data_IF_748415021428
#
_entry.id   IF_748415021428
#
_cell.length_a   1.000
_cell.length_b   1.000
_cell.length_c   1.000
_cell.angle_alpha   90.00
_cell.angle_beta   90.00
_cell.angle_gamma   90.00
#
_symmetry.space_group_name_H-M   'P 1'
#
loop_
_entity.id
_entity.type
_entity.pdbx_description
1 polymer ?
#
# COMPACT_ATOMS: atom_id res chain seq x y z
N UNK A 1 11.41 -6.29 -11.44
CA UNK A 1 9.99 -6.67 -12.46
C UNK A 1 8.92 -5.94 -12.02
N UNK A 2 8.08 -6.41 -12.46
CA UNK A 2 7.00 -5.13 -12.58
C UNK A 2 5.24 -5.70 -11.70
N UNK A 3 5.05 -5.52 -10.67
CA UNK A 3 3.53 -5.82 -10.68
C UNK A 3 2.39 -4.81 -10.51
N UNK A 4 1.22 -5.01 -11.27
CA UNK A 4 0.05 -4.23 -11.43
C UNK A 4 -1.02 -4.67 -10.97
N UNK A 5 -1.44 -3.39 -10.03
CA UNK A 5 -2.84 -3.38 -9.61
C UNK A 5 -4.08 -2.20 -10.26
N UNK A 6 -4.73 -2.53 -9.71
CA UNK A 6 -5.91 -2.16 -10.59
C UNK A 6 -6.37 -0.66 -9.16
N UNK A 7 -6.61 0.39 -9.96
CA UNK A 7 -7.04 1.64 -9.29
C UNK A 7 -8.31 1.08 -8.51
N UNK A 8 -8.76 1.47 -7.57
CA UNK A 8 -10.03 1.38 -6.95
C UNK A 8 -10.28 0.48 -6.24
N UNK A 9 -9.50 -0.52 -6.30
CA UNK A 9 -9.53 -2.03 -5.30
C UNK A 9 -9.89 -1.73 -3.77
N UNK A 10 -10.15 -0.18 -3.60
CA UNK A 10 -10.59 0.22 -2.69
C UNK A 10 -12.11 0.32 -1.63
N UNK A 11 -12.84 -0.35 -2.56
CA UNK A 11 -13.97 -1.10 -1.69
C UNK A 11 -13.59 -2.20 -0.97
N UNK A 12 -13.25 -2.36 0.14
CA UNK A 12 -12.82 -2.70 1.24
C UNK A 12 -13.07 -4.35 1.69
N UNK A 13 -14.27 -4.87 0.90
CA UNK A 13 -15.27 -5.56 1.01
C UNK A 13 -14.24 -7.00 -0.13
N UNK A 14 -14.24 -6.79 -0.76
CA UNK A 14 -13.22 -7.52 -2.05
C UNK A 14 -12.38 -7.87 -2.34
N UNK A 15 -12.17 -9.39 -2.46
CA UNK A 15 -10.77 -9.75 -2.79
C UNK A 15 -10.17 -8.92 -4.06
N UNK A 16 -9.33 -8.30 -4.32
CA UNK A 16 -8.74 -8.50 -5.87
C UNK A 16 -7.30 -9.35 -6.38
N UNK A 17 -6.88 -9.48 -7.29
CA UNK A 17 -5.59 -9.75 -8.07
C UNK A 17 -4.16 -8.75 -8.39
N UNK A 18 -3.47 -9.36 -8.25
CA UNK A 18 -2.14 -7.93 -8.16
C UNK A 18 -1.13 -9.02 -9.48
N UNK A 19 -1.48 -8.48 -10.74
CA UNK A 19 -0.77 -9.43 -12.09
C UNK A 19 0.71 -9.04 -11.95
N UNK A 20 1.28 -9.84 -12.87
CA UNK A 20 2.73 -9.44 -13.47
C UNK A 20 2.68 -8.90 -14.89
N UNK A 21 3.51 -8.70 -15.23
CA UNK A 21 3.85 -7.61 -16.67
C UNK A 21 3.65 -9.04 -17.82
N UNK A 22 3.15 -10.47 -17.63
CA UNK A 22 2.66 -11.52 -18.21
C UNK A 22 1.35 -11.45 -18.43
N UNK A 23 0.77 -10.85 -17.67
CA UNK A 23 -0.86 -11.07 -17.14
C UNK A 23 -1.04 -11.91 -16.59
N UNK A 24 -0.44 -12.89 -15.71
CA UNK A 24 -0.49 -13.72 -14.91
C UNK A 24 -0.87 -12.79 -13.12
N UNK A 25 -1.60 -13.47 -12.52
CA UNK A 25 -2.00 -13.24 -11.91
C UNK A 25 -1.00 -13.97 -10.46
N UNK A 26 -0.12 -12.95 -9.53
CA UNK A 26 0.99 -13.39 -8.34
C UNK A 26 0.35 -13.28 -6.77
N UNK A 27 -0.60 -12.74 -6.74
CA UNK A 27 -0.75 -12.53 -5.48
C UNK A 27 -2.16 -12.08 -5.71
N UNK A 28 -2.81 -12.53 -4.49
CA UNK A 28 -4.65 -11.71 -4.07
C UNK A 28 -4.48 -11.29 -3.19
N UNK A 29 -5.44 -10.24 -2.52
CA UNK A 29 -5.02 -9.59 -1.18
C UNK A 29 -6.74 -9.95 -1.14
N UNK A 30 -7.37 -9.90 0.54
CA UNK A 30 -8.30 -9.74 0.96
C UNK A 30 -8.55 -8.94 1.74
N UNK A 31 -9.23 -7.87 1.80
CA UNK A 31 -9.69 -7.08 2.96
C UNK A 31 -10.60 -7.38 3.96
N UNK A 32 -10.53 -7.24 5.28
CA UNK A 32 -11.25 -7.76 6.21
C UNK A 32 -11.83 -6.01 6.57
N UNK A 33 -13.31 -5.62 7.12
CA UNK A 33 -13.50 -4.58 7.63
C UNK A 33 -14.68 -4.96 8.85
N UNK A 34 -13.49 -5.09 9.69
CA UNK A 34 -13.70 -5.17 11.13
C UNK A 34 -14.76 -3.84 11.82
N UNK A 35 -15.72 -4.11 12.85
CA UNK A 35 -15.68 -2.69 13.91
C UNK A 35 -14.80 -1.63 14.40
N UNK A 36 -13.80 -2.72 14.05
CA UNK A 36 -12.61 -1.72 15.42
C UNK A 36 -11.41 -1.16 14.39
N UNK A 37 -11.52 -2.09 13.20
CA UNK A 37 -10.25 -1.04 12.12
C UNK A 37 -9.89 -2.27 10.75
N UNK A 38 -8.88 -1.75 10.23
CA UNK A 38 -9.02 -2.37 8.52
C UNK A 38 -7.82 -3.35 8.41
N UNK A 39 -7.96 -4.43 8.03
CA UNK A 39 -7.29 -5.48 7.68
C UNK A 39 -7.03 -5.82 6.32
N UNK A 40 -5.41 -6.10 5.72
CA UNK A 40 -5.86 -6.76 4.19
C UNK A 40 -4.70 -7.69 4.86
N UNK A 41 -5.14 -9.20 3.55
CA UNK A 41 -4.09 -10.29 3.87
C UNK A 41 -3.66 -10.36 2.36
N UNK A 42 -2.47 -10.67 2.34
CA UNK A 42 -1.97 -10.68 0.97
C UNK A 42 -1.52 -11.96 0.84
N UNK A 43 -1.83 -12.88 -0.48
CA UNK A 43 -2.07 -14.18 -0.15
C UNK A 43 -1.26 -14.75 -1.51
N UNK A 44 -0.20 -15.31 -1.51
CA UNK A 44 0.12 -16.59 -3.07
C UNK A 44 -0.54 -17.36 -4.08
N UNK A 45 -0.37 -17.61 -5.28
CA UNK A 45 -1.57 -18.31 -5.26
C UNK A 45 -1.30 -19.83 -4.88
N UNK A 46 -0.37 -20.09 -4.08
CA UNK A 46 -0.51 -21.66 -3.02
C UNK A 46 -1.74 -21.24 -1.89
N UNK A 47 -2.39 -20.17 -1.85
CA UNK A 47 -2.94 -19.87 -0.21
C UNK A 47 -2.33 -19.45 0.60
N UNK A 48 -0.82 -19.54 0.52
CA UNK A 48 -0.13 -19.25 1.79
C UNK A 48 -0.21 -17.60 2.16
N UNK A 49 -0.46 -16.83 3.31
CA UNK A 49 -0.26 -15.38 3.39
C UNK A 49 1.22 -14.87 3.31
N UNK A 50 1.28 -14.37 2.75
CA UNK A 50 2.75 -13.90 2.22
C UNK A 50 3.06 -12.87 3.02
N UNK A 51 2.14 -11.78 3.53
CA UNK A 51 2.12 -10.31 4.17
C UNK A 51 0.78 -10.13 4.87
N UNK A 52 0.87 -9.22 5.80
CA UNK A 52 -0.54 -9.04 6.63
C UNK A 52 -0.42 -7.22 7.47
N UNK A 53 -1.54 -6.59 6.57
CA UNK A 53 -1.36 -4.89 7.24
C UNK A 53 -2.64 -4.79 7.79
N UNK A 54 -2.38 -4.45 8.84
CA UNK A 54 -3.24 -3.96 9.94
C UNK A 54 -3.18 -2.69 10.06
N UNK A 55 -4.38 -2.03 10.52
CA UNK A 55 -4.90 -0.90 11.26
C UNK A 55 -4.41 -0.56 12.67
N UNK A 56 -3.29 0.28 13.07
CA UNK A 56 -3.35 0.40 14.21
C UNK A 56 -5.15 1.63 14.61
N UNK A 57 -5.31 0.92 16.01
CA UNK A 57 -7.00 1.52 16.10
C UNK A 57 -6.73 2.26 17.65
N UNK A 58 -7.55 3.16 17.85
CA UNK A 58 -7.21 4.35 18.87
C UNK A 58 -5.77 5.23 18.63
N UNK A 59 -5.34 5.14 17.87
CA UNK A 59 -4.35 6.04 17.30
C UNK A 59 -4.90 7.64 16.80
N UNK A 60 -4.22 9.22 17.08
CA UNK A 60 -4.48 9.89 16.59
C UNK A 60 -4.22 10.34 15.50
N UNK A 61 -3.31 9.26 14.40
CA UNK A 61 -3.26 9.97 13.71
C UNK A 61 -3.10 8.30 12.92
N UNK A 62 -3.40 8.37 11.36
CA UNK A 62 -3.94 7.01 10.87
C UNK A 62 -2.61 6.37 10.81
N UNK A 63 -1.80 4.91 11.22
CA UNK A 63 -0.85 4.48 11.16
C UNK A 63 -1.32 2.88 10.89
N UNK A 64 -0.96 2.05 10.50
CA UNK A 64 -0.79 0.69 9.64
C UNK A 64 0.37 -0.24 10.02
N UNK A 65 0.22 -1.27 10.18
CA UNK A 65 1.23 -2.25 10.67
C UNK A 65 1.17 -3.44 9.58
N UNK A 66 2.95 -3.36 8.90
CA UNK A 66 2.58 -4.56 8.15
C UNK A 66 3.40 -5.69 8.58
N UNK A 67 3.43 -6.99 8.38
CA UNK A 67 3.77 -7.92 8.97
C UNK A 67 4.08 -8.89 7.68
N UNK A 68 5.03 -9.36 7.69
CA UNK A 68 5.85 -10.21 6.61
C UNK A 68 6.20 -11.38 7.20
N UNK A 69 5.02 -13.06 7.14
CA UNK A 69 5.98 -14.37 8.15
C UNK A 69 5.58 -14.18 9.37
N UNK A 70 4.61 -13.45 9.68
CA UNK A 70 3.81 -13.09 11.30
C UNK A 70 5.15 -11.97 12.07
N UNK A 71 6.12 -11.45 11.28
CA UNK A 71 7.02 -10.43 11.94
C UNK A 71 6.68 -9.35 11.76
N UNK A 72 6.70 -8.55 12.46
CA UNK A 72 6.52 -6.84 12.34
C UNK A 72 7.92 -6.18 11.52
N UNK A 73 7.83 -5.91 10.27
CA UNK A 73 8.82 -5.04 9.45
C UNK A 73 8.84 -4.01 9.15
N UNK A 74 7.48 -3.43 9.07
CA UNK A 74 7.37 -2.13 8.99
C UNK A 74 6.28 -1.38 10.33
N UNK A 75 6.32 -0.60 10.56
CA UNK A 75 5.02 0.64 10.75
C UNK A 75 4.97 1.97 9.75
N UNK A 76 3.56 2.22 9.29
CA UNK A 76 3.72 3.20 8.21
C UNK A 76 2.51 4.56 9.08
N UNK A 77 3.43 5.33 9.49
CA UNK A 77 3.06 6.43 10.16
C UNK A 77 2.42 7.72 9.12
N UNK A 78 1.50 7.91 8.92
CA UNK A 78 1.05 9.47 8.60
C UNK A 78 1.64 10.46 9.44
N UNK A 79 3.40 11.19 8.81
CA UNK A 79 3.59 12.94 9.99
C UNK A 79 2.68 14.10 9.84
N UNK A 80 2.30 14.42 10.29
CA UNK A 80 1.69 16.32 10.63
C UNK A 80 2.27 17.06 9.97
N UNK A 81 2.04 17.03 8.53
CA UNK A 81 2.48 17.90 7.68
C UNK A 81 1.28 18.94 6.79
N UNK A 82 2.32 20.40 6.96
CA UNK A 82 0.97 21.55 6.34
C UNK A 82 0.78 21.87 5.16
N UNK A 83 1.34 21.28 3.99
CA UNK A 83 1.57 21.52 2.80
C UNK A 83 1.96 20.00 1.81
N UNK A 84 2.13 19.41 2.09
CA UNK A 84 2.67 17.42 1.36
C UNK A 84 2.57 16.47 2.21
N UNK A 85 1.40 15.67 1.93
CA UNK A 85 1.46 14.75 2.60
C UNK A 85 2.97 13.38 2.95
N UNK A 86 3.81 13.31 4.12
CA UNK A 86 4.67 12.72 4.22
C UNK A 86 4.43 11.47 5.35
N UNK A 87 5.10 10.33 4.68
CA UNK A 87 4.93 9.21 5.48
C UNK A 87 6.00 8.60 5.97
N UNK A 88 6.05 8.21 7.30
CA UNK A 88 7.43 7.63 8.02
C UNK A 88 7.16 5.96 7.98
N UNK A 89 8.27 4.91 7.39
CA UNK A 89 8.31 3.57 7.44
C UNK A 89 9.15 3.87 8.81
N UNK A 90 8.73 3.34 9.57
CA UNK A 90 9.74 2.94 10.67
C UNK A 90 9.98 1.73 10.52
N UNK A 91 11.09 0.97 11.45
CA UNK A 91 11.27 -0.62 10.75
C UNK A 91 12.05 -0.71 9.84
N UNK A 92 11.79 -0.23 8.75
CA UNK A 92 12.49 -0.46 7.23
C UNK A 92 13.42 1.29 7.14
N UNK A 93 14.51 0.99 6.39
CA UNK A 93 15.17 2.49 6.61
C UNK A 93 15.13 2.95 5.05
N UNK A 94 13.60 2.83 4.94
CA UNK A 94 12.55 3.19 3.68
C UNK A 94 12.07 4.53 3.31
N UNK A 95 12.74 5.47 3.00
CA UNK A 95 12.29 7.00 2.45
C UNK A 95 11.16 7.02 1.13
N UNK A 96 10.17 7.51 1.41
CA UNK A 96 9.23 7.82 0.00
C UNK A 96 8.91 9.06 -0.48
N UNK A 97 9.30 9.20 -1.71
CA UNK A 97 9.08 10.78 -2.03
C UNK A 97 8.06 10.54 -3.26
N UNK A 98 7.79 11.81 -3.50
CA UNK A 98 6.88 12.17 -4.80
C UNK A 98 5.35 12.13 -4.64
N UNK A 99 4.28 12.11 -5.70
CA UNK A 99 3.07 12.33 -5.54
C UNK A 99 2.36 11.19 -5.35
N UNK A 100 1.49 10.67 -3.62
CA UNK A 100 1.24 9.74 -3.42
C UNK A 100 -0.24 9.58 -4.23
N UNK A 101 -1.13 10.75 -3.87
CA UNK A 101 -2.48 11.04 -4.49
C UNK A 101 -2.65 10.54 -6.38
N UNK A 102 -1.39 10.85 -6.74
CA UNK A 102 -1.27 10.70 -8.25
C UNK A 102 -0.96 8.98 -8.40
N UNK A 103 -0.24 8.51 -7.15
CA UNK A 103 -0.13 7.05 -7.39
C UNK A 103 1.23 7.28 -8.43
N UNK A 104 2.44 8.56 -8.27
CA UNK A 104 3.51 8.68 -8.91
C UNK A 104 4.52 8.68 -7.84
N UNK A 105 5.23 8.13 -7.16
CA UNK A 105 6.04 8.17 -6.16
C UNK A 105 7.10 6.64 -5.72
N UNK A 106 8.11 7.50 -5.74
CA UNK A 106 9.31 6.29 -5.22
C UNK A 106 9.19 5.96 -3.88
N UNK A 107 10.29 4.92 -3.69
CA UNK A 107 10.71 4.01 -2.34
C UNK A 107 12.19 4.16 -2.15
N UNK A 108 12.91 4.61 -1.03
CA UNK A 108 14.40 4.49 -1.33
C UNK A 108 14.96 3.98 -0.28
N UNK A 109 15.90 2.93 -0.45
CA UNK A 109 16.48 2.43 0.71
C UNK A 109 18.11 2.98 1.10
N UNK A 110 18.02 4.16 1.47
CA UNK A 110 19.33 4.88 1.70
C UNK A 110 18.95 5.89 0.17
N UNK A 111 20.16 5.64 -0.63
CA UNK A 111 20.27 5.81 -2.08
C UNK A 111 19.81 4.65 -3.15
N UNK A 112 19.46 4.06 -2.52
CA UNK A 112 18.78 2.26 -3.43
C UNK A 112 17.70 2.64 -3.79
N UNK A 113 17.44 2.67 -5.09
CA UNK A 113 15.35 2.71 -5.27
C UNK A 113 15.31 1.07 -5.03
N UNK A 114 14.32 0.88 -4.39
CA UNK A 114 13.69 -0.33 -4.08
C UNK A 114 12.06 -0.10 -4.98
N UNK A 115 11.43 0.28 -4.92
CA UNK A 115 9.91 0.38 -5.71
C UNK A 115 9.95 1.87 -6.64
N UNK A 116 9.54 2.22 -7.70
CA UNK A 116 8.54 2.88 -8.71
C UNK A 116 7.17 2.58 -8.83
N UNK A 117 6.57 3.67 -8.45
CA UNK A 117 5.06 3.32 -8.18
C UNK A 117 4.46 4.59 -9.76
N UNK A 118 3.80 3.90 -10.50
CA UNK A 118 3.51 5.03 -11.15
C UNK A 118 2.05 4.75 -11.89
N UNK A 119 1.55 5.47 -12.91
CA UNK A 119 -0.22 5.22 -13.08
C UNK A 119 0.08 4.83 -14.72
N UNK A 120 -0.34 3.10 -14.68
CA UNK A 120 -0.35 2.89 -16.31
C UNK A 120 -1.49 3.02 -16.90
N UNK A 121 -1.40 3.87 -18.59
CA UNK A 121 -2.36 4.02 -19.15
C UNK A 121 -2.65 3.16 -20.33
N UNK A 122 -2.08 2.43 -20.49
CA UNK A 122 -2.02 2.12 -22.02
C UNK A 122 -2.37 0.52 -22.34
N UNK A 123 -2.13 -0.40 -21.20
CA UNK A 123 -2.10 -1.94 -21.06
C UNK A 123 -2.73 -2.38 -20.00
N UNK A 124 -3.20 -1.67 -18.83
CA UNK A 124 -4.04 -1.97 -18.08
C UNK A 124 -4.90 -1.32 -17.22
N UNK A 125 -5.89 -0.50 -18.59
CA UNK A 125 -6.65 0.29 -17.65
C UNK A 125 -6.43 1.16 -16.74
N UNK A 126 -7.25 1.75 -16.10
CA UNK A 126 -6.68 2.28 -14.84
C UNK A 126 -6.31 1.58 -13.41
N UNK A 127 -4.85 1.28 -13.80
CA UNK A 127 -4.21 0.55 -12.95
C UNK A 127 -2.36 1.24 -12.87
N UNK A 128 -2.16 0.93 -12.14
CA UNK A 128 -0.58 1.55 -11.25
C UNK A 128 -0.04 0.22 -11.64
N UNK A 129 1.57 0.50 -11.88
CA UNK A 129 2.63 -0.41 -11.74
C UNK A 129 3.59 -0.07 -11.03
N UNK A 130 3.86 -1.13 -10.09
CA UNK A 130 5.32 -1.01 -8.82
C UNK A 130 6.16 -1.69 -10.04
N UNK A 131 7.14 -0.77 -10.18
CA UNK A 131 8.25 -1.23 -10.76
C UNK A 131 9.47 -1.35 -9.37
N UNK A 132 9.59 -2.92 -9.06
CA UNK A 132 10.42 -3.33 -7.91
C UNK A 132 12.13 -3.21 -8.66
N UNK A 133 12.83 -3.35 -8.29
CA UNK A 133 14.15 -3.13 -8.60
C UNK A 133 15.18 -4.39 -8.00
N UNK A 134 14.46 -5.19 -6.62
CA UNK A 134 14.98 -6.20 -6.01
C UNK A 134 13.94 -7.29 -6.10
N UNK A 135 14.15 -8.60 -6.59
CA UNK A 135 13.18 -9.55 -6.28
C UNK A 135 12.68 -9.70 -5.18
N UNK A 136 13.94 -9.68 -4.14
CA UNK A 136 13.95 -10.06 -2.97
C UNK A 136 13.15 -9.29 -2.00
N UNK A 137 13.15 -8.08 -2.33
CA UNK A 137 12.24 -6.94 -2.06
C UNK A 137 10.53 -7.24 -2.30
N UNK A 138 10.42 -8.17 -3.18
CA UNK A 138 8.99 -8.13 -4.01
C UNK A 138 7.59 -8.03 -2.70
N UNK A 139 7.91 -8.75 -1.83
CA UNK A 139 6.73 -9.07 -0.77
C UNK A 139 6.97 -7.73 0.09
N UNK A 140 8.14 -7.25 0.29
CA UNK A 140 8.20 -6.06 1.52
C UNK A 140 7.76 -4.92 0.67
N UNK A 141 7.91 -4.53 -0.69
CA UNK A 141 7.49 -3.41 -1.50
C UNK A 141 6.40 -3.67 -1.50
N UNK A 142 5.59 -4.82 -2.02
CA UNK A 142 4.40 -4.82 -2.94
C UNK A 142 3.46 -4.75 -1.28
N UNK A 143 4.06 -5.06 0.41
CA UNK A 143 3.15 -5.07 1.53
C UNK A 143 3.08 -3.62 1.57
N UNK A 144 4.54 -2.86 1.74
CA UNK A 144 4.65 -1.16 2.24
C UNK A 144 3.61 -0.64 1.61
N UNK A 145 3.44 -1.13 0.08
CA UNK A 145 2.97 0.06 -1.20
C UNK A 145 1.36 -0.17 -0.83
N UNK A 146 0.33 -1.11 -0.44
CA UNK A 146 -0.76 -1.48 0.00
C UNK A 146 -1.11 -1.16 1.35
N UNK A 147 0.09 -0.59 2.65
CA UNK A 147 -0.23 0.11 3.51
C UNK A 147 -0.21 1.39 3.20
N UNK A 148 0.85 2.16 2.68
CA UNK A 148 0.55 3.65 2.31
C UNK A 148 -0.72 3.70 1.90
N UNK A 149 -1.13 2.75 0.64
CA UNK A 149 -2.41 3.01 -0.07
C UNK A 149 -3.64 2.89 0.96
N UNK A 150 -3.57 2.33 1.99
CA UNK A 150 -4.52 2.17 3.17
C UNK A 150 -4.53 2.90 3.97
N UNK A 151 -3.41 4.09 3.80
CA UNK A 151 -3.44 5.18 4.84
C UNK A 151 -3.78 6.49 4.00
N UNK A 152 -3.76 6.15 2.56
CA UNK A 152 -4.43 7.64 1.64
C UNK A 152 -5.98 7.29 1.44
N UNK A 153 -6.30 6.33 1.35
CA UNK A 153 -7.63 5.68 1.37
C UNK A 153 -8.60 6.19 2.80
N UNK A 154 -7.70 5.44 3.78
CA UNK A 154 -8.03 6.34 5.66
C UNK A 154 -8.53 7.16 5.49
N UNK A 155 -7.79 8.52 4.42
CA UNK A 155 -7.50 9.60 5.13
C UNK A 155 -8.65 10.46 3.77
N UNK A 156 -8.77 10.23 2.66
CA UNK A 156 -9.61 10.17 1.89
C UNK A 156 -11.53 10.14 2.52
N UNK A 157 -11.22 9.07 3.24
CA UNK A 157 -12.90 8.67 4.04
C UNK A 157 -13.03 10.09 5.29
N UNK A 158 -12.05 10.72 5.79
CA UNK A 158 -11.81 11.15 7.05
C UNK A 158 -12.35 12.77 6.40
N UNK A 159 -11.70 13.22 5.37
CA UNK A 159 -11.73 14.52 4.58
C UNK A 159 -13.12 14.60 3.94
N UNK A 160 -13.90 13.79 3.72
CA UNK A 160 -15.02 14.27 3.20
C UNK A 160 -15.68 14.13 4.21
N UNK A 161 -16.00 13.49 5.46
CA UNK A 161 -16.73 13.89 6.50
C UNK A 161 -16.73 15.19 7.40
N UNK A 162 -15.60 16.09 7.36
CA UNK A 162 -15.49 17.28 7.72
C UNK A 162 -16.14 18.54 6.78
N UNK A 163 -16.70 17.99 5.39
CA UNK A 163 -17.43 18.75 4.66
C UNK A 163 -18.68 18.47 4.32
N UNK A 164 -19.13 17.47 5.53
CA UNK A 164 -20.31 17.45 5.22
C UNK A 164 -21.58 18.48 6.50
N UNK A 165 -20.87 19.81 6.83
CA UNK A 165 -21.71 20.79 7.87
C UNK A 165 -21.12 21.98 7.35
N UNK A 166 -22.14 22.02 6.24
CA UNK A 166 -23.16 24.05 5.68
C UNK A 166 -23.84 23.99 5.33
#
# INVERSE_FOLDING_TARGET
MKLYMKQKVFSWKDRFYIKDENEQDRYYVEGELFSWGKKLHVYDLSGKEVAFIQQKVFSWLPKFYVYIEEELIAEIVKEFTFFKPKYSIQGLNWEVSGDFWAHDYEIYDGRDLVVSIQKEWFRWGDSYVMDIMDNQNEVHALAVVLAIDAVLAAQSAAGASAGASN
#
